data_IF_846855909942
#
_entry.id   IF_846855909942
#
_cell.length_a   1.000
_cell.length_b   1.000
_cell.length_c   1.000
_cell.angle_alpha   90.00
_cell.angle_beta   90.00
_cell.angle_gamma   90.00
#
_symmetry.space_group_name_H-M   'P 1'
#
loop_
_entity.id
_entity.type
_entity.pdbx_description
1 polymer ?
#
# COMPACT_ATOMS: atom_id res chain seq x y z
N UNK A 1 26.00 -16.91 -24.50
CA UNK A 1 25.96 -17.79 -23.71
C UNK A 1 25.53 -17.56 -22.50
N UNK A 2 24.25 -16.92 -22.12
CA UNK A 2 23.60 -16.72 -20.68
C UNK A 2 22.58 -17.37 -20.45
N UNK A 3 23.33 -18.35 -19.06
CA UNK A 3 22.74 -19.64 -18.44
C UNK A 3 21.21 -19.22 -18.29
N UNK A 4 20.12 -19.88 -18.19
CA UNK A 4 18.70 -20.39 -17.70
C UNK A 4 19.51 -20.56 -16.26
N UNK A 5 18.55 -19.17 -15.70
CA UNK A 5 17.90 -19.75 -14.18
C UNK A 5 17.29 -20.71 -14.14
N UNK A 6 17.55 -21.50 -12.83
CA UNK A 6 16.25 -22.36 -12.68
C UNK A 6 15.13 -21.64 -12.03
N UNK A 7 14.07 -22.02 -12.59
CA UNK A 7 12.39 -21.53 -11.89
C UNK A 7 12.19 -22.41 -10.91
N UNK A 8 12.19 -22.44 -9.52
CA UNK A 8 11.87 -22.94 -8.21
C UNK A 8 10.18 -22.90 -8.58
N UNK A 9 9.78 -24.08 -8.62
CA UNK A 9 8.34 -24.43 -8.72
C UNK A 9 7.57 -24.13 -7.31
N UNK A 10 7.28 -22.75 -7.20
CA UNK A 10 6.55 -22.35 -6.05
C UNK A 10 5.24 -23.35 -6.10
N UNK A 11 4.84 -24.50 -5.73
CA UNK A 11 3.10 -25.18 -5.69
C UNK A 11 2.33 -23.89 -5.60
N UNK A 12 1.51 -23.70 -6.54
CA UNK A 12 0.26 -23.44 -6.67
C UNK A 12 -0.49 -24.19 -6.84
N UNK A 13 -1.11 -24.32 -5.70
CA UNK A 13 -2.19 -25.18 -5.43
C UNK A 13 -3.77 -23.95 -6.15
N UNK A 14 -3.96 -24.10 -7.52
CA UNK A 14 -4.58 -23.54 -8.37
C UNK A 14 -6.04 -24.22 -8.43
N UNK A 15 -6.73 -23.88 -7.17
CA UNK A 15 -8.03 -24.31 -7.49
C UNK A 15 -9.18 -23.88 -8.30
N UNK A 16 -8.70 -22.94 -9.53
CA UNK A 16 -9.20 -22.12 -10.55
C UNK A 16 -10.49 -23.08 -11.59
N UNK A 17 -11.54 -22.85 -10.44
CA UNK A 17 -12.86 -23.13 -11.84
C UNK A 17 -13.31 -22.56 -11.93
N UNK A 18 -13.43 -22.34 -13.49
CA UNK A 18 -14.33 -21.99 -14.39
C UNK A 18 -14.05 -20.07 -14.86
N UNK A 19 -13.58 -19.64 -15.68
CA UNK A 19 -13.65 -18.90 -16.86
C UNK A 19 -12.53 -18.84 -17.67
N UNK A 20 -12.74 -19.86 -18.53
CA UNK A 20 -11.58 -19.75 -19.91
C UNK A 20 -11.62 -18.52 -20.56
N UNK A 21 -11.16 -17.62 -20.22
CA UNK A 21 -11.04 -16.01 -20.87
C UNK A 21 -9.79 -15.11 -20.36
N UNK A 22 -9.47 -14.55 -20.49
CA UNK A 22 -8.86 -13.11 -19.94
C UNK A 22 -9.77 -12.24 -20.09
N UNK A 23 -9.79 -11.55 -18.53
CA UNK A 23 -10.43 -9.90 -18.41
C UNK A 23 -9.84 -9.27 -18.85
N UNK A 24 -11.26 -8.59 -20.01
CA UNK A 24 -11.09 -7.55 -20.77
C UNK A 24 -10.28 -5.98 -20.50
N UNK A 25 -10.98 -5.80 -19.08
CA UNK A 25 -10.96 -4.79 -18.54
C UNK A 25 -10.50 -5.19 -17.14
N UNK A 26 -9.74 -4.50 -16.33
CA UNK A 26 -9.55 -5.20 -14.89
C UNK A 26 -9.10 -4.05 -13.99
N UNK A 27 -9.21 -3.77 -13.13
CA UNK A 27 -9.11 -2.85 -12.17
C UNK A 27 -7.96 -3.61 -10.94
N UNK A 28 -7.38 -3.03 -10.31
CA UNK A 28 -6.57 -3.51 -9.30
C UNK A 28 -6.26 -2.08 -8.32
N UNK A 29 -6.70 -2.80 -6.90
CA UNK A 29 -7.12 -2.27 -5.60
C UNK A 29 -6.09 -2.70 -4.65
N UNK A 30 -4.84 -1.78 -3.80
CA UNK A 30 -4.37 -2.48 -3.13
C UNK A 30 -4.55 -1.74 -1.71
N UNK A 31 -5.10 -2.59 -0.81
CA UNK A 31 -4.80 -2.05 0.37
C UNK A 31 -3.34 -2.26 1.38
N UNK A 32 -3.09 -1.24 1.16
CA UNK A 32 -1.25 -1.13 1.55
C UNK A 32 -0.99 -1.04 2.91
N UNK A 33 -2.02 -0.98 4.02
CA UNK A 33 -2.20 -1.61 5.17
C UNK A 33 -2.29 -2.81 6.13
N UNK A 34 -2.44 -4.03 4.76
CA UNK A 34 -2.29 -5.24 4.71
C UNK A 34 -2.04 -5.68 3.98
N UNK A 35 -1.00 -5.37 2.68
CA UNK A 35 0.04 -5.79 1.91
C UNK A 35 0.81 -4.72 1.32
N UNK A 36 1.95 -4.51 2.83
CA UNK A 36 3.26 -3.72 2.12
C UNK A 36 4.08 -4.08 1.90
N UNK A 37 4.09 -5.69 1.25
CA UNK A 37 5.18 -6.24 0.25
C UNK A 37 5.47 -5.72 -0.78
N UNK A 38 6.53 -5.33 -1.23
CA UNK A 38 7.23 -4.73 -2.37
C UNK A 38 7.06 -6.10 -3.35
N UNK A 39 7.76 -7.29 -2.87
CA UNK A 39 8.09 -8.61 -3.34
C UNK A 39 6.57 -9.26 -3.63
N UNK A 40 5.86 -9.20 -2.79
CA UNK A 40 4.58 -9.97 -2.94
C UNK A 40 3.93 -9.48 -4.17
N UNK A 41 3.85 -7.97 -3.94
CA UNK A 41 3.08 -6.94 -4.98
C UNK A 41 3.95 -6.97 -6.64
N UNK A 42 4.83 -7.38 -6.76
CA UNK A 42 6.07 -7.06 -7.33
C UNK A 42 5.18 -8.73 -8.60
N UNK A 43 4.90 -9.83 -7.55
CA UNK A 43 4.32 -11.74 -7.89
C UNK A 43 2.72 -10.95 -8.38
N UNK A 44 2.23 -10.41 -7.61
CA UNK A 44 0.85 -9.91 -8.20
C UNK A 44 0.79 -9.01 -9.85
N UNK A 45 1.37 -8.39 -9.82
CA UNK A 45 1.26 -7.66 -11.33
C UNK A 45 1.48 -8.86 -12.14
N UNK A 46 3.09 -9.35 -11.97
CA UNK A 46 3.55 -10.68 -12.89
C UNK A 46 2.55 -11.62 -13.35
N UNK A 47 1.71 -11.77 -12.10
CA UNK A 47 0.24 -13.12 -12.62
C UNK A 47 -0.47 -12.05 -13.34
N UNK A 48 -1.35 -11.07 -13.17
CA UNK A 48 -2.26 -10.20 -13.31
C UNK A 48 -1.86 -9.99 -15.26
N UNK A 49 -0.96 -9.81 -15.65
CA UNK A 49 -0.25 -9.87 -16.97
C UNK A 49 -0.69 -11.31 -18.08
N UNK A 50 -0.79 -12.00 -17.32
CA UNK A 50 -1.68 -12.95 -18.30
C UNK A 50 -3.01 -13.47 -17.86
N UNK A 51 -3.77 -12.95 -16.84
CA UNK A 51 -5.25 -12.67 -17.11
C UNK A 51 -6.17 -11.43 -17.44
N UNK A 52 -5.37 -10.94 -17.92
CA UNK A 52 -6.05 -9.20 -18.48
C UNK A 52 -5.55 -9.00 -19.65
N UNK A 53 -6.55 -8.51 -20.80
CA UNK A 53 -5.54 -7.54 -21.68
C UNK A 53 -5.24 -6.46 -21.54
N UNK A 54 -6.06 -5.55 -20.51
CA UNK A 54 -5.63 -4.95 -20.07
C UNK A 54 -6.23 -3.95 -18.26
N UNK A 55 -5.42 -3.63 -18.27
CA UNK A 55 -5.77 -3.49 -16.04
C UNK A 55 -5.45 -1.87 -16.38
N UNK A 56 -6.77 -1.57 -16.54
CA UNK A 56 -6.93 0.61 -17.02
C UNK A 56 -6.98 1.27 -15.66
N UNK A 57 -7.03 0.75 -14.38
CA UNK A 57 -7.35 1.24 -13.35
C UNK A 57 -6.05 0.42 -11.93
N UNK A 58 -5.35 0.96 -11.52
CA UNK A 58 -4.15 0.41 -10.26
C UNK A 58 -3.96 1.74 -8.96
N UNK A 59 -4.90 1.67 -7.91
CA UNK A 59 -4.25 2.11 -7.06
C UNK A 59 -3.74 1.51 -5.91
N UNK A 60 -3.03 2.09 -4.99
CA UNK A 60 -2.89 1.48 -3.53
C UNK A 60 -3.25 2.61 -2.54
N UNK A 61 -4.09 2.22 -1.43
CA UNK A 61 -4.33 2.97 -0.15
C UNK A 61 -3.80 2.46 1.02
N UNK A 62 -3.40 3.42 1.47
CA UNK A 62 -2.81 3.53 2.84
C UNK A 62 -2.24 4.66 4.00
N UNK A 63 -2.02 4.27 4.76
CA UNK A 63 -1.44 5.09 5.32
C UNK A 63 0.19 5.97 4.80
N UNK A 64 0.84 6.74 5.18
CA UNK A 64 1.94 7.09 4.68
C UNK A 64 3.11 6.23 4.29
N UNK A 65 2.94 6.00 5.61
CA UNK A 65 4.22 4.55 5.74
C UNK A 65 4.15 3.41 5.33
N UNK A 66 3.20 2.92 5.05
CA UNK A 66 2.66 1.71 4.37
C UNK A 66 2.83 2.43 3.02
N UNK A 67 2.41 3.08 2.51
CA UNK A 67 2.75 3.27 0.69
C UNK A 67 4.30 3.88 0.79
N UNK A 68 4.92 4.06 1.52
CA UNK A 68 6.34 4.68 1.31
C UNK A 68 7.27 2.88 1.62
N UNK A 69 6.71 2.10 1.62
CA UNK A 69 7.54 0.96 2.06
C UNK A 69 7.62 0.07 0.97
N UNK A 70 5.99 0.50 -0.24
CA UNK A 70 6.38 -0.12 -1.19
C UNK A 70 6.15 1.03 -2.50
N UNK A 71 6.71 2.03 -2.56
CA UNK A 71 6.70 3.27 -3.27
C UNK A 71 7.58 3.03 -4.78
N UNK A 72 8.69 2.61 -4.60
CA UNK A 72 9.14 1.90 -5.74
C UNK A 72 8.25 0.75 -6.31
N UNK A 73 7.77 0.08 -5.97
CA UNK A 73 7.14 -1.32 -6.69
C UNK A 73 5.90 -0.53 -7.57
N UNK A 74 5.67 0.54 -6.47
CA UNK A 74 3.87 1.22 -7.05
C UNK A 74 4.84 2.03 -8.07
N UNK A 75 5.39 2.70 -8.31
CA UNK A 75 6.31 3.61 -9.54
C UNK A 75 6.57 2.48 -10.54
N UNK A 76 7.07 1.62 -10.27
CA UNK A 76 7.29 0.36 -11.24
C UNK A 76 6.18 -0.11 -12.06
N UNK A 77 4.83 -0.35 -11.53
CA UNK A 77 3.83 -0.58 -11.86
C UNK A 77 2.74 0.16 -12.13
N UNK A 78 3.20 1.55 -12.11
CA UNK A 78 2.13 2.79 -12.61
C UNK A 78 0.56 2.75 -11.72
N UNK A 79 1.19 2.38 -10.38
CA UNK A 79 0.02 2.34 -9.35
C UNK A 79 -0.06 3.92 -8.70
N UNK A 80 -1.24 4.55 -8.90
CA UNK A 80 -1.25 6.13 -7.94
C UNK A 80 -1.74 5.37 -6.36
N UNK A 81 -0.81 5.79 -5.49
CA UNK A 81 -0.90 6.10 -4.13
C UNK A 81 -1.50 6.91 -3.99
N UNK A 82 -2.80 6.66 -3.31
CA UNK A 82 -4.67 7.49 -2.44
C UNK A 82 -3.55 7.13 -0.66
N UNK A 83 -2.96 8.30 -0.17
CA UNK A 83 -2.78 8.49 0.78
C UNK A 83 -4.04 9.06 1.70
N UNK A 84 -4.38 8.84 2.72
CA UNK A 84 -5.48 9.14 3.75
C UNK A 84 -4.67 9.93 4.98
N UNK A 85 -4.76 11.19 4.97
CA UNK A 85 -3.89 11.83 6.41
C UNK A 85 -4.98 11.76 7.37
N UNK A 86 -5.62 10.75 7.69
CA UNK A 86 -6.91 10.86 9.11
C UNK A 86 -5.98 9.41 9.27
N UNK A 87 -6.14 9.04 10.62
CA UNK A 87 -5.21 8.31 11.51
C UNK A 87 -5.62 6.84 11.71
N UNK A 88 -7.42 7.17 10.84
CA UNK A 88 -8.04 5.66 11.42
C UNK A 88 -8.00 4.34 10.30
N UNK A 89 -7.93 3.44 10.06
CA UNK A 89 -7.66 2.09 9.52
C UNK A 89 -8.77 2.28 8.39
N UNK A 90 -10.22 2.44 9.00
CA UNK A 90 -11.64 2.18 8.60
C UNK A 90 -11.94 3.81 7.34
N UNK A 91 -11.14 4.78 7.58
CA UNK A 91 -11.17 5.61 6.22
C UNK A 91 -10.23 5.35 5.01
N UNK A 92 -9.21 4.32 5.27
CA UNK A 92 -8.88 3.65 3.78
C UNK A 92 -9.70 2.66 3.29
N UNK A 93 -10.16 1.65 4.00
CA UNK A 93 -10.99 0.84 3.41
C UNK A 93 -12.28 1.42 3.08
N UNK A 94 -13.14 2.45 3.52
CA UNK A 94 -13.83 3.22 2.98
C UNK A 94 -13.72 4.03 1.37
N UNK A 95 -12.18 4.46 1.59
CA UNK A 95 -11.72 5.25 0.48
C UNK A 95 -11.88 4.38 -0.83
N UNK A 96 -10.87 3.23 -0.42
CA UNK A 96 -10.80 1.67 -1.31
C UNK A 96 -12.25 1.66 -2.17
N UNK A 97 -13.22 1.07 -1.31
CA UNK A 97 -14.49 0.87 -1.51
C UNK A 97 -15.37 1.67 -2.24
N UNK A 98 -15.55 3.04 -2.08
CA UNK A 98 -16.01 3.88 -2.97
C UNK A 98 -15.43 4.10 -4.31
N UNK A 99 -13.87 4.16 -4.26
CA UNK A 99 -13.13 3.85 -5.72
C UNK A 99 -13.66 2.86 -6.92
N UNK A 100 -13.63 1.71 -5.72
CA UNK A 100 -14.15 0.33 -6.47
C UNK A 100 -15.21 1.06 -7.29
N UNK A 101 -16.47 1.21 -6.49
CA UNK A 101 -17.51 1.43 -6.34
C UNK A 101 -17.99 2.22 -8.33
N UNK A 102 -17.11 3.22 -8.25
CA UNK A 102 -17.35 4.59 -8.74
C UNK A 102 -16.41 3.66 -10.14
N UNK A 103 -15.16 3.06 -9.73
CA UNK A 103 -14.55 2.16 -11.11
C UNK A 103 -15.51 1.85 -12.17
N UNK A 104 -16.23 0.28 -11.11
CA UNK A 104 -16.78 -0.52 -11.79
C UNK A 104 -18.37 0.46 -12.54
N UNK A 105 -18.67 1.26 -11.98
CA UNK A 105 -19.93 1.93 -12.49
C UNK A 105 -20.17 2.58 -13.53
N UNK A 106 -18.55 3.17 -13.67
CA UNK A 106 -18.23 4.36 -14.92
C UNK A 106 -17.34 3.84 -15.83
N UNK A 107 -16.64 2.66 -16.15
CA UNK A 107 -15.43 2.51 -16.71
C UNK A 107 -15.30 1.12 -17.32
N UNK A 108 -16.38 0.51 -17.10
CA UNK A 108 -17.02 -0.87 -17.96
C UNK A 108 -15.61 -1.78 -17.71
N UNK A 109 -15.47 -1.69 -15.96
CA UNK A 109 -14.51 -3.02 -15.35
C UNK A 109 -15.41 -4.34 -15.46
N UNK A 110 -14.50 -4.81 -15.82
CA UNK A 110 -15.15 -6.77 -16.15
C UNK A 110 -15.01 -7.71 -15.02
N UNK A 111 -13.31 -7.25 -14.72
CA UNK A 111 -13.08 -7.96 -13.26
C UNK A 111 -11.90 -6.99 -12.17
N UNK A 112 -12.52 -7.40 -11.01
CA UNK A 112 -11.49 -6.26 -10.04
C UNK A 112 -10.85 -7.12 -8.83
N UNK A 113 -9.63 -7.07 -8.92
CA UNK A 113 -8.80 -7.65 -8.00
C UNK A 113 -8.16 -6.21 -6.73
N UNK A 114 -8.99 -7.42 -5.25
CA UNK A 114 -8.49 -6.50 -3.91
C UNK A 114 -7.26 -6.93 -3.89
N UNK A 115 -5.99 -6.71 -3.67
CA UNK A 115 -5.26 -7.04 -2.75
C UNK A 115 -5.27 -6.76 -1.01
N UNK A 116 -6.02 -7.61 -0.51
CA UNK A 116 -6.43 -7.29 0.97
C UNK A 116 -6.49 -8.78 1.87
N UNK A 117 -6.31 -9.17 3.14
CA UNK A 117 -6.96 -10.45 3.33
C UNK A 117 -7.70 -9.78 4.75
N UNK A 118 -8.40 -8.81 4.75
CA UNK A 118 -9.62 -8.28 5.40
C UNK A 118 -10.16 -8.63 4.63
N UNK A 119 -11.57 -9.22 6.14
CA UNK A 119 -12.69 -9.49 5.82
C UNK A 119 -13.78 -8.47 5.80
N UNK A 120 -13.65 -7.21 5.84
CA UNK A 120 -14.14 -6.10 5.94
C UNK A 120 -14.59 -5.77 4.46
N UNK A 121 -13.82 -6.45 3.40
CA UNK A 121 -14.20 -6.74 2.02
C UNK A 121 -15.18 -7.44 1.30
N UNK A 122 -15.50 -8.42 2.28
CA UNK A 122 -16.57 -8.91 1.84
C UNK A 122 -18.07 -8.86 1.33
N UNK A 123 -18.28 -7.95 2.06
CA UNK A 123 -19.44 -7.19 1.37
C UNK A 123 -19.16 -6.36 0.05
N UNK A 124 -18.31 -5.68 -0.23
CA UNK A 124 -17.79 -5.30 -1.31
C UNK A 124 -17.80 -6.42 -2.39
N UNK A 125 -16.97 -7.57 -2.29
CA UNK A 125 -16.58 -8.09 -3.07
C UNK A 125 -18.58 -9.08 -3.84
N UNK A 126 -19.16 -9.32 -2.63
CA UNK A 126 -20.25 -9.90 -2.82
C UNK A 126 -21.00 -9.07 -3.76
N UNK A 127 -20.81 -7.51 -3.72
CA UNK A 127 -21.83 -6.66 -4.50
C UNK A 127 -21.08 -6.60 -5.96
N UNK A 128 -20.07 -6.69 -6.24
CA UNK A 128 -18.60 -6.59 -7.32
C UNK A 128 -19.55 -8.08 -7.90
N UNK A 129 -19.50 -9.09 -7.33
CA UNK A 129 -20.27 -10.66 -8.43
C UNK A 129 -21.63 -9.98 -8.73
N UNK A 130 -22.42 -9.40 -8.14
CA UNK A 130 -23.82 -8.90 -8.22
C UNK A 130 -23.91 -8.09 -9.78
N UNK A 131 -22.74 -7.46 -9.77
CA UNK A 131 -22.78 -6.81 -11.05
C UNK A 131 -22.61 -7.19 -11.81
N UNK A 132 -21.91 -8.82 -12.01
CA UNK A 132 -21.00 -9.57 -12.54
C UNK A 132 -20.31 -9.50 -12.88
N UNK A 133 -19.08 -8.67 -12.19
CA UNK A 133 -17.43 -8.62 -12.04
C UNK A 133 -16.95 -10.06 -11.65
N UNK A 134 -15.54 -10.06 -11.82
CA UNK A 134 -15.17 -11.54 -11.93
C UNK A 134 -13.55 -10.35 -10.44
N UNK A 135 -14.67 -11.30 -9.59
CA UNK A 135 -13.37 -11.08 -8.08
C UNK A 135 -12.23 -11.60 -8.01
N UNK A 136 -11.31 -10.99 -7.98
CA UNK A 136 -9.85 -11.66 -7.67
C UNK A 136 -9.18 -11.20 -6.07
N UNK A 137 -8.97 -11.45 -5.06
CA UNK A 137 -8.42 -11.77 -4.12
C UNK A 137 -7.10 -12.32 -3.95
N UNK A 138 -6.19 -11.22 -3.90
CA UNK A 138 -4.69 -11.43 -3.59
C UNK A 138 -4.18 -11.24 -2.03
N UNK A 139 -3.40 -11.96 -1.46
CA UNK A 139 -3.49 -11.64 0.05
C UNK A 139 -2.26 -12.85 0.45
N UNK A 140 -1.63 -12.25 1.56
CA UNK A 140 -0.62 -13.00 2.28
C UNK A 140 -1.42 -13.74 3.16
N UNK A 141 -0.31 -15.14 3.08
CA UNK A 141 -1.06 -16.63 3.49
C UNK A 141 -1.69 -16.41 5.37
N UNK A 142 -0.63 -16.12 6.13
CA UNK A 142 -1.15 -14.97 7.66
C UNK A 142 -2.01 -14.16 7.65
N UNK A 143 -3.10 -13.58 6.70
CA UNK A 143 -3.59 -12.04 7.37
C UNK A 143 -5.12 -12.48 6.46
N UNK A 144 -5.17 -13.50 5.08
CA UNK A 144 -6.36 -13.80 4.94
C UNK A 144 -7.43 -14.82 6.16
N UNK A 145 -8.58 -14.18 5.88
CA UNK A 145 -10.05 -14.73 6.76
C UNK A 145 -10.15 -16.16 6.04
N UNK A 146 -11.11 -16.83 7.06
CA UNK A 146 -11.08 -18.13 6.65
C UNK A 146 -12.62 -18.29 5.59
N UNK A 147 -12.11 -19.12 4.69
CA UNK A 147 -13.44 -19.59 3.40
C UNK A 147 -13.45 -18.19 2.19
N UNK A 148 -11.99 -17.85 1.68
CA UNK A 148 -12.40 -16.53 1.32
C UNK A 148 -12.92 -17.17 -0.36
N UNK A 149 -12.71 -18.17 -0.39
CA UNK A 149 -13.40 -18.91 -1.92
C UNK A 149 -14.89 -19.22 -1.92
N UNK A 150 -15.62 -18.48 -1.09
CA UNK A 150 -16.58 -18.29 -0.46
C UNK A 150 -17.25 -16.99 -1.04
N UNK A 151 -16.75 -16.50 -1.10
CA UNK A 151 -17.26 -14.77 -2.08
C UNK A 151 -16.06 -14.16 -2.70
N UNK A 152 -15.00 -14.88 -3.13
CA UNK A 152 -13.86 -14.22 -4.49
C UNK A 152 -14.35 -15.44 -5.36
N UNK A 153 -14.05 -14.83 -6.71
CA UNK A 153 -14.26 -15.78 -8.04
C UNK A 153 -12.82 -16.76 -7.67
N UNK A 154 -11.82 -15.87 -7.52
CA UNK A 154 -10.52 -17.09 -6.83
C UNK A 154 -9.64 -15.85 -6.44
N UNK A 155 -8.50 -16.80 -5.41
CA UNK A 155 -7.90 -16.71 -4.66
C UNK A 155 -6.56 -16.98 -4.68
N UNK A 156 -5.80 -15.89 -4.86
CA UNK A 156 -4.30 -16.18 -4.74
C UNK A 156 -3.20 -15.68 -3.71
N UNK A 157 -2.86 -17.03 -2.69
CA UNK A 157 -1.67 -17.13 -1.72
C UNK A 157 -0.71 -16.23 -2.11
N UNK A 158 -0.19 -15.50 -1.52
CA UNK A 158 1.54 -15.10 -1.55
C UNK A 158 2.03 -15.49 -0.42
N UNK A 159 3.24 -16.02 -0.71
CA UNK A 159 4.18 -16.62 0.50
C UNK A 159 4.99 -15.45 0.02
N UNK A 160 5.83 -15.22 1.13
CA UNK A 160 6.92 -13.99 1.25
C UNK A 160 8.17 -15.31 1.92
N UNK A 161 8.33 -15.19 1.06
CA UNK A 161 10.07 -16.06 1.63
C UNK A 161 10.58 -15.04 1.98
N UNK A 162 11.19 -14.47 3.03
CA UNK A 162 12.60 -13.60 3.94
C UNK A 162 13.46 -14.68 3.33
N UNK A 163 14.13 -14.02 2.13
CA UNK A 163 15.48 -14.69 2.07
C UNK A 163 16.45 -14.06 3.33
N UNK A 164 16.60 -14.88 4.48
CA UNK A 164 17.81 -14.17 5.57
C UNK A 164 18.54 -13.48 4.59
N UNK A 165 18.89 -12.26 5.31
CA UNK A 165 19.78 -11.33 4.90
C UNK A 165 21.26 -11.72 5.35
N UNK A 166 22.03 -12.37 4.69
CA UNK A 166 23.17 -12.34 5.28
C UNK A 166 23.79 -11.21 6.19
N UNK A 167 23.78 -12.27 7.50
CA UNK A 167 24.41 -10.85 8.43
C UNK A 167 25.45 -10.72 7.74
N UNK A 168 25.98 -9.71 7.33
CA UNK A 168 27.29 -9.02 6.97
C UNK A 168 27.76 -8.59 8.23
N UNK A 169 28.56 -9.48 9.05
CA UNK A 169 29.17 -9.22 10.12
C UNK A 169 30.23 -7.66 9.92
N UNK A 170 29.78 -6.85 11.01
CA UNK A 170 30.39 -5.54 11.23
C UNK A 170 32.00 -5.56 10.47
N UNK A 171 32.32 -5.10 9.98
CA UNK A 171 33.63 -4.66 9.44
C UNK A 171 34.38 -4.63 10.67
N UNK A 172 35.58 -4.53 10.36
CA UNK A 172 36.19 -4.42 12.16
C UNK A 172 36.55 -3.01 11.81
N UNK A 173 36.06 -2.07 12.94
CA UNK A 173 36.29 -0.65 12.73
C UNK A 173 37.22 -0.67 13.22
N UNK A 174 37.99 0.17 11.84
CA UNK A 174 39.62 1.05 12.00
C UNK A 174 39.26 2.17 12.87
N UNK A 175 40.15 2.19 13.80
CA UNK A 175 39.73 3.01 15.10
C UNK A 175 41.01 4.10 14.49
N UNK A 176 40.11 4.82 13.85
CA UNK A 176 40.41 6.44 13.25
C UNK A 176 40.77 6.97 14.45
N UNK A 177 41.96 7.67 14.77
CA UNK A 177 42.11 8.57 16.36
C UNK A 177 41.12 10.18 15.85
N UNK A 178 40.51 9.94 16.71
CA UNK A 178 39.78 11.23 16.57
C UNK A 178 40.73 12.39 17.35
N UNK A 179 41.27 13.43 16.59
CA UNK A 179 41.75 14.44 16.91
C UNK A 179 40.65 15.32 17.88
N UNK A 180 41.31 15.82 19.05
CA UNK A 180 39.98 16.69 19.74
C UNK A 180 39.73 17.84 19.16
N UNK A 181 38.67 18.06 18.72
CA UNK A 181 37.44 19.32 18.23
C UNK A 181 37.88 20.48 18.90
N UNK A 182 38.04 21.32 18.55
CA UNK A 182 38.14 22.76 19.26
C UNK A 182 36.35 22.96 19.87
N UNK A 183 36.61 23.62 21.49
CA UNK A 183 35.51 23.84 21.84
C UNK A 183 34.38 24.88 21.33
N UNK A 184 33.20 24.53 20.93
CA UNK A 184 32.75 25.68 20.46
C UNK A 184 31.74 26.07 21.72
N UNK A 185 32.57 27.64 21.55
CA UNK A 185 31.47 28.71 22.99
C UNK A 185 30.22 28.74 22.55
N UNK A 186 29.56 28.72 23.70
CA UNK A 186 28.07 29.47 23.53
C UNK A 186 27.52 30.41 22.61
N UNK A 187 25.99 29.81 22.38
CA UNK A 187 25.63 30.95 21.95
C UNK A 187 25.25 32.24 22.84
N UNK A 188 25.46 33.74 22.49
CA UNK A 188 24.87 34.69 23.43
C UNK A 188 23.54 34.64 23.69
N UNK A 189 23.02 34.38 25.15
CA UNK A 189 21.68 34.99 25.35
C UNK A 189 20.78 35.97 24.81
N UNK A 190 19.29 35.05 24.27
CA UNK A 190 18.50 36.25 23.40
C UNK A 190 18.47 37.93 23.93
N UNK A 191 17.54 38.82 23.35
CA UNK A 191 17.64 39.67 24.02
C UNK A 191 16.48 39.95 24.91
N UNK A 192 16.25 40.63 25.93
CA UNK A 192 15.40 40.76 26.71
C UNK A 192 13.90 41.44 26.24
N UNK A 193 12.51 40.86 26.57
CA UNK A 193 11.49 41.42 25.64
C UNK A 193 11.52 42.81 25.85
N UNK A 194 11.11 43.58 25.25
CA UNK A 194 10.93 45.02 25.36
C UNK A 194 9.44 45.35 26.27
N UNK A 195 9.50 46.39 26.66
CA UNK A 195 8.22 46.89 27.87
C UNK A 195 6.90 46.82 26.93
N UNK A 196 5.98 46.75 27.30
CA UNK A 196 4.54 46.84 26.60
C UNK A 196 4.11 48.30 26.77
N UNK A 197 3.36 48.60 25.69
CA UNK A 197 2.79 49.67 25.85
C UNK A 197 1.78 50.30 26.68
N UNK A 198 1.98 50.95 27.89
CA UNK A 198 1.31 51.71 28.94
C UNK A 198 -0.60 51.95 28.19
N UNK A 199 -1.24 51.20 28.67
CA UNK A 199 -2.74 51.56 28.27
C UNK A 199 -2.97 52.91 29.23
N UNK A 200 -3.61 53.81 28.07
CA UNK A 200 -4.14 54.94 28.52
C UNK A 200 -5.35 54.73 28.98
N UNK A 201 -6.21 55.40 30.12
CA UNK A 201 -7.65 55.03 29.97
C UNK A 201 -8.18 55.94 28.77
N UNK A 202 -9.28 55.26 28.33
CA UNK A 202 -10.30 56.42 27.48
C UNK A 202 -11.42 57.30 28.31
N UNK A 203 -11.34 58.36 28.55
CA UNK A 203 -12.17 59.21 28.65
C UNK A 203 -13.71 59.10 28.56
N UNK A 204 -14.44 58.75 29.26
CA UNK A 204 -16.23 58.55 29.32
C UNK A 204 -16.84 59.83 29.33
N UNK A 205 -16.91 60.23 28.21
CA UNK A 205 -17.42 61.69 28.09
C UNK A 205 -19.68 61.52 28.38
N UNK A 206 -20.04 61.97 29.19
CA UNK A 206 -21.60 61.53 29.49
C UNK A 206 -21.94 62.79 28.23
N UNK A 207 -23.27 62.78 27.44
CA UNK A 207 -24.51 63.16 27.94
C UNK A 207 -25.65 62.48 27.12
#
# INVERSE_FOLDING_TARGET
>A
AVAAGQWVELGMDTASKGRSGMAKNMAVFIDADNLNNATALDHVFADLQSRAERISYRRAYGRPESLKTIDAVLWKHGVRPVSNLVTNKVTTDIALTIDVVEAVCRRGIDAVVICSGDADFVPLATWLREQGCFVLCFSLNNTLFANPESFYDDVVMLEVVEKPVPLTEPAPHAVLALSPAPALTPPPPPPAPAPAPAHTPAQVDAV
#
